data_IF_267492669399
#
_entry.id   IF_267492669399
#
_cell.length_a   1.000
_cell.length_b   1.000
_cell.length_c   1.000
_cell.angle_alpha   90.00
_cell.angle_beta   90.00
_cell.angle_gamma   90.00
#
_symmetry.space_group_name_H-M   'P 1'
#
loop_
_entity.id
_entity.type
_entity.pdbx_description
1 polymer ?
#
# COMPACT_ATOMS: atom_id res chain seq x y z
N UNK A 1 -7.69 23.50 9.02
CA UNK A 1 -7.45 23.32 10.57
C UNK A 1 -5.86 23.04 11.38
N UNK A 2 -5.23 23.61 11.13
CA UNK A 2 -4.09 23.68 11.78
C UNK A 2 -3.55 23.01 13.02
N UNK A 3 -2.99 22.48 13.21
CA UNK A 3 -2.56 21.88 14.62
C UNK A 3 -1.04 22.40 15.27
N UNK A 4 -1.51 23.84 16.02
CA UNK A 4 0.05 24.37 16.68
C UNK A 4 0.32 23.23 17.42
N UNK A 5 1.57 23.00 17.29
CA UNK A 5 2.19 21.84 18.51
C UNK A 5 3.15 23.15 19.83
N UNK A 6 2.16 23.80 20.50
CA UNK A 6 3.02 24.64 21.50
C UNK A 6 3.75 23.20 22.47
N UNK A 7 5.29 22.86 22.24
CA UNK A 7 6.14 22.94 23.33
C UNK A 7 6.47 23.63 24.34
N UNK A 8 5.91 23.58 25.09
CA UNK A 8 6.14 24.58 26.50
C UNK A 8 7.79 23.52 26.99
N UNK A 9 8.87 23.99 26.72
CA UNK A 9 9.86 24.05 27.59
C UNK A 9 9.71 24.45 28.99
N UNK A 10 9.64 23.77 30.01
CA UNK A 10 10.26 23.90 31.58
C UNK A 10 11.22 24.51 31.62
N UNK A 11 11.23 26.28 32.14
CA UNK A 11 12.73 26.79 32.28
C UNK A 11 13.61 26.11 33.30
N UNK A 12 14.41 25.88 33.42
CA UNK A 12 15.51 25.19 34.14
C UNK A 12 16.06 26.33 35.05
N UNK A 13 16.11 26.38 36.33
CA UNK A 13 16.93 26.69 37.10
C UNK A 13 18.15 26.64 37.62
N UNK A 14 19.00 27.14 37.25
CA UNK A 14 20.49 27.02 37.31
C UNK A 14 21.02 25.67 38.12
N UNK A 15 22.22 25.40 37.73
CA UNK A 15 23.55 25.09 38.22
C UNK A 15 24.20 23.24 38.63
N UNK A 16 23.94 22.40 37.66
CA UNK A 16 24.79 21.62 37.09
C UNK A 16 24.62 21.05 35.77
N UNK A 17 26.06 21.05 35.33
CA UNK A 17 25.87 20.50 33.75
C UNK A 17 25.81 18.77 34.42
N UNK A 18 24.69 18.14 33.85
CA UNK A 18 23.92 16.75 33.81
C UNK A 18 23.92 16.41 32.33
N UNK A 19 25.14 15.48 32.14
CA UNK A 19 24.88 15.07 30.62
C UNK A 19 23.81 14.07 30.75
N UNK A 20 22.83 14.29 30.17
CA UNK A 20 21.47 13.34 30.36
C UNK A 20 21.24 13.06 28.78
N UNK A 21 21.51 12.05 28.09
CA UNK A 21 21.56 11.20 26.92
C UNK A 21 20.19 11.60 26.98
N UNK A 22 18.52 12.61 27.08
CA UNK A 22 17.55 12.39 26.47
C UNK A 22 17.11 11.35 25.79
N UNK A 23 16.62 10.12 26.20
CA UNK A 23 15.81 9.13 25.18
C UNK A 23 14.17 9.44 24.67
N UNK A 24 14.14 9.99 23.64
CA UNK A 24 12.70 9.69 23.29
C UNK A 24 11.81 8.79 22.96
N UNK A 25 10.47 8.80 23.53
CA UNK A 25 9.83 7.36 23.48
C UNK A 25 8.56 8.01 22.54
N UNK A 26 9.24 7.37 21.65
CA UNK A 26 7.82 7.79 20.43
C UNK A 26 6.62 7.25 20.41
N UNK A 27 5.47 7.43 20.88
CA UNK A 27 3.97 6.38 20.99
C UNK A 27 4.03 5.61 19.90
N UNK A 28 3.93 4.17 19.81
CA UNK A 28 3.18 3.67 19.39
C UNK A 28 2.09 4.13 18.06
N UNK A 29 2.65 4.14 17.03
CA UNK A 29 1.27 4.58 15.91
C UNK A 29 0.26 3.90 16.25
N UNK A 30 -0.84 4.72 17.01
CA UNK A 30 -2.47 3.86 17.70
C UNK A 30 -3.06 3.07 16.28
N UNK A 31 -2.93 3.22 15.04
CA UNK A 31 -3.76 3.26 14.29
C UNK A 31 -2.38 1.80 13.49
N UNK A 32 -1.44 1.49 13.95
CA UNK A 32 -0.56 0.24 13.13
C UNK A 32 0.49 1.78 12.36
N UNK A 33 1.28 0.77 11.75
CA UNK A 33 2.28 1.53 10.16
C UNK A 33 2.67 0.58 9.03
N UNK A 34 1.66 1.22 8.05
CA UNK A 34 1.98 0.91 6.87
C UNK A 34 3.67 0.40 6.38
N UNK A 35 4.07 -0.48 6.40
CA UNK A 35 5.77 -1.15 6.11
C UNK A 35 5.60 -1.22 4.79
N UNK A 36 5.31 -3.02 4.37
CA UNK A 36 5.26 -3.22 3.48
C UNK A 36 4.12 -3.43 2.33
N UNK A 37 4.57 -4.51 1.55
CA UNK A 37 3.02 -4.30 0.16
C UNK A 37 3.37 -5.55 -0.94
N UNK A 38 2.59 -6.67 -0.25
CA UNK A 38 3.21 -8.06 -0.71
C UNK A 38 2.73 -8.85 -2.12
N UNK A 39 3.14 -8.39 -2.89
CA UNK A 39 2.88 -9.30 -4.04
C UNK A 39 1.98 -10.83 -3.55
N UNK A 40 2.01 -11.69 -4.64
CA UNK A 40 1.80 -13.27 -4.13
C UNK A 40 3.50 -13.53 -4.65
N UNK A 41 3.67 -14.10 -3.00
CA UNK A 41 5.36 -14.73 -3.16
C UNK A 41 5.38 -16.01 -3.46
N UNK A 42 4.29 -16.96 -3.80
CA UNK A 42 4.57 -18.46 -4.02
C UNK A 42 5.75 -18.81 -5.49
N UNK A 43 5.72 -17.95 -5.91
CA UNK A 43 6.70 -17.69 -6.79
C UNK A 43 8.56 -16.45 -6.12
N UNK A 44 7.90 -15.88 -5.62
CA UNK A 44 9.10 -15.04 -5.31
C UNK A 44 10.22 -15.26 -4.28
N UNK A 45 10.99 -16.61 -4.46
CA UNK A 45 11.97 -16.83 -4.01
C UNK A 45 12.96 -16.90 -4.89
N UNK A 46 14.20 -16.99 -4.34
CA UNK A 46 15.35 -17.23 -5.47
C UNK A 46 15.35 -15.95 -6.83
N UNK A 47 14.94 -16.21 -8.28
CA UNK A 47 15.46 -15.82 -9.17
C UNK A 47 13.94 -14.80 -9.60
N UNK A 48 13.02 -14.54 -8.94
CA UNK A 48 11.68 -13.85 -8.88
C UNK A 48 11.54 -12.71 -7.49
N UNK A 49 12.89 -12.55 -6.90
CA UNK A 49 13.20 -11.68 -5.71
C UNK A 49 12.92 -10.40 -6.21
N UNK A 50 12.21 -9.61 -5.73
CA UNK A 50 12.57 -8.29 -5.69
C UNK A 50 14.20 -7.77 -5.58
N UNK A 51 13.81 -6.11 -6.16
CA UNK A 51 15.38 -5.22 -5.71
C UNK A 51 15.95 -5.55 -4.51
N UNK A 52 16.77 -5.99 -4.04
CA UNK A 52 17.47 -6.10 -2.60
C UNK A 52 17.52 -4.97 -1.53
N UNK A 53 17.97 -3.58 -2.00
CA UNK A 53 17.50 -2.25 -1.31
C UNK A 53 16.40 -2.34 -1.18
N UNK A 54 15.10 -2.64 -1.69
CA UNK A 54 13.65 -2.34 -1.76
C UNK A 54 12.36 -3.23 -0.79
N UNK A 55 13.10 -4.68 -0.99
CA UNK A 55 12.77 -5.94 -0.98
C UNK A 55 12.68 -7.19 0.25
N UNK A 56 12.01 -7.21 1.18
CA UNK A 56 11.83 -8.16 2.49
C UNK A 56 11.28 -9.36 2.12
N UNK A 57 12.27 -10.87 2.05
CA UNK A 57 12.00 -12.28 1.44
C UNK A 57 10.38 -12.46 1.99
N UNK A 58 9.84 -11.99 3.08
CA UNK A 58 8.35 -12.44 3.60
C UNK A 58 7.66 -11.23 3.67
N UNK A 59 7.71 -10.06 2.73
CA UNK A 59 7.21 -9.26 3.17
C UNK A 59 6.89 -8.27 1.78
N UNK A 60 7.71 -8.66 1.36
CA UNK A 60 7.73 -8.14 -0.22
C UNK A 60 8.48 -6.64 -0.51
N UNK A 61 8.00 -5.97 -1.06
CA UNK A 61 8.03 -4.70 -1.39
C UNK A 61 8.18 -3.20 0.03
N UNK A 62 8.94 -3.15 0.26
CA UNK A 62 9.00 -1.44 0.84
C UNK A 62 8.08 -0.29 0.67
N UNK A 63 7.60 0.14 1.16
CA UNK A 63 6.80 1.25 0.89
C UNK A 63 8.11 2.64 0.76
N UNK A 64 7.93 2.94 0.00
CA UNK A 64 9.02 3.97 -0.55
C UNK A 64 8.62 5.37 -0.20
N UNK A 65 6.91 6.08 -0.46
CA UNK A 65 6.35 7.19 -0.10
C UNK A 65 4.86 7.36 0.40
N UNK A 66 4.63 8.06 1.41
CA UNK A 66 3.19 7.92 1.08
C UNK A 66 2.64 9.48 0.92
N UNK A 67 3.62 10.37 0.51
CA UNK A 67 3.57 11.29 -0.05
C UNK A 67 3.36 11.40 -1.83
N UNK A 68 2.05 12.61 -2.19
CA UNK A 68 1.10 11.97 -3.28
C UNK A 68 2.11 11.86 -4.43
N UNK A 69 3.02 12.98 -4.72
CA UNK A 69 3.98 13.63 -5.63
C UNK A 69 5.40 12.10 -5.99
N UNK A 70 5.24 11.24 -4.86
CA UNK A 70 6.61 10.24 -5.23
C UNK A 70 5.57 8.70 -5.13
N UNK A 71 4.81 9.02 -5.26
CA UNK A 71 3.56 7.21 -5.50
C UNK A 71 4.19 6.44 -6.79
N UNK A 72 5.14 7.00 -7.68
CA UNK A 72 5.66 6.90 -8.76
C UNK A 72 7.06 5.47 -8.30
N UNK A 73 6.93 5.46 -7.12
CA UNK A 73 8.39 4.76 -6.41
C UNK A 73 7.72 3.52 -6.06
N UNK A 74 6.46 3.52 -5.49
CA UNK A 74 5.92 2.48 -5.18
C UNK A 74 5.63 1.43 -5.82
N UNK A 75 5.72 0.21 -5.46
CA UNK A 75 4.99 -0.99 -5.83
C UNK A 75 3.45 -0.85 -5.99
N UNK A 76 2.86 -1.55 -6.81
CA UNK A 76 2.93 -1.80 -8.06
C UNK A 76 3.14 -0.78 -9.35
N UNK A 77 3.97 -0.98 -10.29
CA UNK A 77 4.18 0.18 -11.45
C UNK A 77 3.37 -0.48 -12.84
N UNK A 78 2.76 -1.66 -12.52
CA UNK A 78 2.05 -2.58 -13.66
C UNK A 78 1.16 -3.38 -13.36
N UNK A 79 0.11 -3.67 -13.59
CA UNK A 79 -1.39 -4.15 -13.51
C UNK A 79 -1.75 -5.08 -14.50
N UNK A 80 -2.74 -5.98 -14.28
CA UNK A 80 -3.51 -6.91 -14.96
C UNK A 80 -4.90 -7.06 -13.92
N UNK A 81 -6.04 -7.69 -14.95
CA UNK A 81 -7.21 -8.02 -14.47
C UNK A 81 -7.14 -9.07 -13.27
N UNK A 82 -7.34 -8.93 -12.41
CA UNK A 82 -7.50 -10.04 -10.98
C UNK A 82 -6.15 -10.11 -10.14
N UNK A 83 -4.84 -9.14 -10.83
CA UNK A 83 -3.67 -9.19 -9.89
C UNK A 83 -4.00 -7.91 -8.80
N UNK A 84 -3.80 -9.01 -7.60
CA UNK A 84 -3.69 -8.25 -6.64
C UNK A 84 -2.06 -8.37 -5.90
N UNK A 85 -2.21 -7.47 -4.63
CA UNK A 85 -1.43 -7.51 -3.54
C UNK A 85 -1.27 -7.23 -1.59
N UNK A 86 -1.10 -7.86 -1.09
CA UNK A 86 -1.40 -7.09 0.49
C UNK A 86 -0.58 -6.07 0.73
N UNK A 87 -1.77 -5.15 1.52
CA UNK A 87 -0.78 -4.06 2.70
C UNK A 87 -0.90 -5.16 3.42
N UNK A 88 0.60 -4.78 4.35
CA UNK A 88 0.94 -5.08 5.76
C UNK A 88 0.84 -4.07 6.86
N UNK A 89 0.40 -3.88 7.42
CA UNK A 89 0.27 -2.99 8.39
C UNK A 89 0.66 -3.66 9.78
N UNK A 90 1.66 -2.88 11.01
CA UNK A 90 2.39 -3.74 12.10
C UNK A 90 1.62 -3.08 13.00
N UNK A 91 0.79 -3.19 13.72
CA UNK A 91 0.60 -2.61 15.02
C UNK A 91 -1.38 -2.60 14.59
N UNK A 92 -1.92 -1.84 15.69
CA UNK A 92 -3.10 -2.37 16.01
C UNK A 92 -4.01 -1.77 14.88
N UNK A 93 -4.53 -1.67 13.53
CA UNK A 93 -5.00 -1.69 12.77
C UNK A 93 -6.25 -2.10 12.34
N UNK A 94 -6.88 -3.38 13.09
CA UNK A 94 -8.20 -4.14 12.48
C UNK A 94 -9.07 -3.50 12.37
N UNK A 95 -9.15 -2.25 13.08
CA UNK A 95 -10.19 -1.38 13.19
C UNK A 95 -10.21 -0.55 11.98
N UNK A 96 -9.24 -0.61 11.11
CA UNK A 96 -9.28 0.17 9.79
C UNK A 96 -10.07 -0.15 8.75
N UNK A 97 -11.12 0.88 7.87
CA UNK A 97 -11.96 0.75 7.34
C UNK A 97 -11.49 1.60 5.88
N UNK A 98 -11.89 1.00 4.83
CA UNK A 98 -11.20 1.30 3.38
C UNK A 98 -12.65 1.67 2.69
N UNK A 99 -12.74 2.97 1.83
CA UNK A 99 -13.63 3.56 1.38
C UNK A 99 -14.19 2.65 -0.09
N UNK A 100 -15.31 3.27 -0.82
CA UNK A 100 -15.37 2.80 -2.22
C UNK A 100 -14.68 2.13 -2.73
N UNK A 101 -14.88 1.64 -3.75
CA UNK A 101 -13.55 1.19 -4.63
C UNK A 101 -13.11 2.26 -5.52
N UNK A 102 -11.87 2.80 -5.74
CA UNK A 102 -11.35 3.36 -7.09
C UNK A 102 -11.15 3.41 -7.89
N UNK A 103 -12.17 3.91 -8.99
CA UNK A 103 -12.40 3.94 -10.74
C UNK A 103 -11.42 4.82 -11.72
N UNK A 104 -10.37 4.91 -12.10
CA UNK A 104 -9.99 5.34 -13.10
C UNK A 104 -9.78 4.80 -14.68
N UNK A 105 -10.35 5.29 -15.05
CA UNK A 105 -10.32 4.75 -16.77
C UNK A 105 -10.01 3.39 -17.01
N UNK A 106 -11.72 2.66 -16.70
CA UNK A 106 -11.85 1.43 -16.71
C UNK A 106 -11.09 0.38 -15.69
N UNK A 107 -9.94 0.71 -14.78
CA UNK A 107 -9.36 0.24 -14.36
C UNK A 107 -10.20 0.09 -12.76
N UNK A 108 -10.65 -0.24 -11.86
CA UNK A 108 -10.74 -0.75 -10.25
C UNK A 108 -9.72 -1.09 -8.92
N UNK A 109 -9.46 -0.32 -8.13
CA UNK A 109 -8.52 -0.44 -7.05
C UNK A 109 -9.60 -0.97 -6.00
N UNK A 110 -9.95 -2.10 -5.34
CA UNK A 110 -10.65 -2.47 -4.04
C UNK A 110 -10.18 -3.08 -3.00
N UNK A 111 -9.77 -2.20 -1.90
CA UNK A 111 -9.10 -3.39 -0.69
C UNK A 111 -10.10 -3.93 0.49
N UNK A 112 -9.56 -5.39 0.50
CA UNK A 112 -10.37 -5.90 1.37
C UNK A 112 -9.76 -6.43 2.67
N UNK A 113 -9.92 -7.16 3.89
CA UNK A 113 -9.74 -7.16 5.23
C UNK A 113 -9.20 -8.91 4.59
N UNK A 114 -7.96 -9.48 4.94
CA UNK A 114 -7.66 -10.58 5.20
C UNK A 114 -7.88 -11.02 6.42
N UNK A 115 -8.89 -12.55 6.79
CA UNK A 115 -9.34 -13.04 7.83
C UNK A 115 -8.22 -13.83 7.90
N UNK A 116 -7.12 -14.94 7.25
CA UNK A 116 -6.07 -15.56 7.31
C UNK A 116 -5.27 -14.45 7.91
N UNK A 117 -4.57 -14.94 9.01
CA UNK A 117 -3.54 -14.02 9.86
C UNK A 117 -1.56 -14.40 8.93
N UNK A 118 -0.58 -13.63 8.65
CA UNK A 118 0.41 -14.32 7.89
C UNK A 118 1.58 -15.06 9.10
N UNK A 119 2.26 -15.24 9.30
CA UNK A 119 3.65 -15.76 10.37
C UNK A 119 3.36 -15.38 11.66
N UNK A 120 3.33 -14.21 11.33
CA UNK A 120 3.73 -13.25 12.26
C UNK A 120 1.97 -12.56 13.19
N UNK A 121 0.84 -12.55 12.55
CA UNK A 121 -0.38 -12.24 12.58
C UNK A 121 -0.36 -10.85 12.11
N UNK A 122 0.74 -10.49 11.61
CA UNK A 122 0.15 -8.97 10.64
C UNK A 122 -1.26 -8.56 10.29
N UNK A 123 -1.84 -7.29 10.72
CA UNK A 123 -2.75 -7.03 9.87
C UNK A 123 -2.46 -6.88 8.26
N UNK A 124 -3.21 -7.69 7.47
CA UNK A 124 -3.56 -7.60 6.33
C UNK A 124 -4.75 -6.88 5.30
N UNK A 125 -4.71 -6.33 4.42
CA UNK A 125 -4.95 -6.13 3.47
C UNK A 125 -5.19 -6.00 1.84
N UNK A 126 -6.14 -6.74 1.19
CA UNK A 126 -5.58 -6.99 0.02
C UNK A 126 -6.47 -6.03 -1.04
N UNK A 127 -5.76 -5.68 -2.03
CA UNK A 127 -5.89 -4.94 -3.25
C UNK A 127 -5.85 -5.91 -4.14
N UNK A 128 -6.86 -5.64 -4.66
CA UNK A 128 -7.47 -6.31 -5.63
C UNK A 128 -7.53 -5.54 -6.74
N UNK A 129 -6.87 -5.54 -7.97
CA UNK A 129 -6.98 -4.68 -9.60
C UNK A 129 -8.09 -5.41 -10.16
N UNK A 130 -8.92 -4.59 -10.72
CA UNK A 130 -10.01 -5.57 -11.77
C UNK A 130 -10.27 -4.08 -13.26
N UNK A 131 -10.29 -4.71 -14.22
CA UNK A 131 -10.11 -3.89 -15.36
C UNK A 131 -10.19 -4.47 -16.98
N UNK A 132 -9.92 -4.34 -17.88
CA UNK A 132 -10.17 -4.32 -19.32
C UNK A 132 -9.16 -5.80 -19.41
N UNK A 133 -9.87 -6.82 -19.77
CA UNK A 133 -9.65 -8.14 -19.92
C UNK A 133 -10.31 -8.55 -21.31
N UNK A 134 -9.29 -10.23 -21.69
CA UNK A 134 -10.11 -10.81 -22.89
C UNK A 134 -10.33 -11.89 -22.89
N UNK A 135 -10.37 -12.32 -21.24
CA UNK A 135 -11.11 -13.84 -20.99
C UNK A 135 -12.62 -13.92 -21.85
N UNK A 136 -13.28 -13.17 -22.29
CA UNK A 136 -14.33 -13.73 -23.04
C UNK A 136 -14.12 -14.23 -24.79
N UNK A 137 -12.44 -13.69 -25.39
CA UNK A 137 -12.69 -13.92 -26.20
C UNK A 137 -11.53 -14.95 -26.39
N UNK A 138 -10.75 -15.26 -25.52
CA UNK A 138 -9.49 -16.28 -25.35
C UNK A 138 -9.53 -17.35 -26.22
N UNK A 139 -10.43 -17.81 -27.05
CA UNK A 139 -10.99 -18.93 -28.16
C UNK A 139 -11.65 -18.25 -29.50
N UNK A 140 -11.29 -17.04 -29.05
CA UNK A 140 -12.44 -16.51 -30.37
C UNK A 140 -11.53 -16.22 -31.70
N UNK A 141 -11.00 -17.06 -32.67
CA UNK A 141 -10.42 -16.39 -33.98
C UNK A 141 -10.34 -15.15 -34.43
N UNK A 142 -11.75 -14.01 -34.06
CA UNK A 142 -12.27 -12.79 -34.76
C UNK A 142 -11.99 -12.38 -33.31
N UNK A 143 -10.98 -11.60 -32.71
CA UNK A 143 -10.69 -11.34 -31.42
C UNK A 143 -11.76 -9.79 -31.72
N UNK A 144 -12.30 -8.85 -31.05
CA UNK A 144 -12.51 -7.82 -30.58
C UNK A 144 -11.10 -6.78 -30.12
N UNK A 145 -11.79 -5.35 -30.15
CA UNK A 145 -10.84 -4.68 -29.70
C UNK A 145 -10.76 -4.44 -28.18
N UNK A 146 -9.74 -4.45 -27.06
CA UNK A 146 -9.83 -4.42 -25.53
C UNK A 146 -10.17 -3.18 -25.18
N UNK A 147 -10.57 -2.53 -24.71
CA UNK A 147 -10.63 -0.97 -23.70
C UNK A 147 -8.78 -0.89 -23.18
N UNK A 148 -7.98 -0.41 -23.59
CA UNK A 148 -7.04 0.70 -23.66
C UNK A 148 -6.97 1.91 -22.43
N UNK A 149 -6.35 1.50 -21.41
CA UNK A 149 -6.51 2.66 -20.24
C UNK A 149 -5.52 3.46 -20.95
N UNK A 150 -5.67 4.79 -20.76
CA UNK A 150 -4.60 6.15 -20.66
C UNK A 150 -4.00 5.95 -19.12
N UNK A 151 -2.82 5.41 -19.57
CA UNK A 151 -1.81 5.43 -18.59
C UNK A 151 -0.46 6.36 -18.84
N UNK A 152 -0.10 7.43 -17.80
CA UNK A 152 0.36 6.75 -16.41
C UNK A 152 -1.24 7.05 -15.44
N UNK A 153 -1.62 5.68 -14.80
CA UNK A 153 -2.94 6.08 -13.86
C UNK A 153 -2.13 5.88 -12.35
N UNK A 154 -3.05 6.89 -11.62
CA UNK A 154 -2.52 7.10 -9.72
C UNK A 154 -3.63 6.84 -9.22
N UNK A 155 -3.22 5.89 -8.11
CA UNK A 155 -4.59 5.67 -7.21
C UNK A 155 -3.68 6.05 -5.87
N UNK A 156 -4.47 6.56 -4.69
CA UNK A 156 -4.32 6.83 -3.80
C UNK A 156 -5.12 6.05 -2.51
N UNK A 157 -5.50 4.82 -1.36
CA UNK A 157 -6.02 3.92 -1.43
C UNK A 157 -5.87 4.90 0.25
N UNK A 158 -7.30 5.13 0.98
CA UNK A 158 -7.07 5.83 2.52
C UNK A 158 -7.53 4.84 3.12
N UNK A 159 -7.14 4.76 4.38
CA UNK A 159 -7.60 3.67 5.70
C UNK A 159 -8.01 4.89 6.44
N UNK A 160 -9.17 4.56 7.13
CA UNK A 160 -9.64 5.21 7.92
C UNK A 160 -9.99 4.58 9.51
N UNK A 161 -9.64 4.94 10.42
CA UNK A 161 -10.47 4.84 11.84
C UNK A 161 -11.96 4.98 12.16
N UNK A 162 -12.29 4.74 13.09
CA UNK A 162 -13.81 4.51 12.98
C UNK A 162 -14.60 5.81 13.62
N UNK A 163 -13.41 6.80 13.53
CA UNK A 163 -13.94 8.19 13.63
C UNK A 163 -14.11 8.43 12.34
N UNK A 164 -13.84 8.13 11.45
CA UNK A 164 -13.62 8.72 9.70
C UNK A 164 -12.55 8.92 9.38
N UNK A 165 -11.42 9.30 10.50
CA UNK A 165 -9.86 10.06 10.50
C UNK A 165 -9.17 9.95 9.16
N UNK A 166 -8.54 10.15 8.28
CA UNK A 166 -7.40 9.60 7.69
C UNK A 166 -6.28 9.35 8.34
N UNK A 167 -6.01 8.04 8.60
CA UNK A 167 -5.15 7.63 10.01
C UNK A 167 -3.64 6.99 8.75
N UNK A 168 -3.83 5.98 7.82
CA UNK A 168 -3.29 5.70 7.00
C UNK A 168 -3.34 5.67 5.47
N UNK A 169 -2.44 6.53 4.45
CA UNK A 169 -2.30 5.96 2.83
C UNK A 169 -1.35 5.41 2.37
N UNK A 170 -2.11 4.93 0.95
CA UNK A 170 -1.27 4.18 0.18
C UNK A 170 -1.55 4.51 -1.21
N UNK A 171 -0.47 5.12 -2.19
CA UNK A 171 -0.60 5.49 -3.48
C UNK A 171 0.37 4.87 -4.56
N UNK A 172 0.05 4.13 -5.83
CA UNK A 172 1.09 3.60 -6.53
C UNK A 172 0.23 4.47 -7.74
N UNK A 173 1.43 3.92 -9.16
CA UNK A 173 1.23 4.87 -10.51
C UNK A 173 1.34 3.20 -11.16
N UNK A 174 0.21 2.95 -11.33
CA UNK A 174 -0.04 2.17 -13.16
C UNK A 174 0.60 3.03 -14.40
N UNK A 175 1.62 2.10 -14.86
CA UNK A 175 2.45 3.08 -15.52
C UNK A 175 2.32 1.88 -17.57
N UNK A 176 1.53 0.74 -16.94
CA UNK A 176 1.27 -0.50 -17.69
C UNK A 176 0.20 -1.04 -17.19
N UNK A 177 -0.39 -1.58 -18.10
CA UNK A 177 -1.98 -2.75 -17.90
C UNK A 177 -1.53 -4.16 -19.04
N UNK A 178 -1.47 -4.99 -18.44
CA UNK A 178 -1.46 -6.07 -19.25
C UNK A 178 -2.53 -6.54 -19.24
N UNK A 179 -2.90 -7.44 -20.57
CA UNK A 179 -3.96 -8.06 -21.05
C UNK A 179 -3.85 -9.69 -21.48
N UNK A 180 -4.34 -10.56 -21.07
CA UNK A 180 -3.59 -12.00 -21.58
C UNK A 180 -4.75 -12.46 -22.06
N UNK A 181 -4.19 -12.61 -23.47
CA UNK A 181 -5.29 -13.71 -24.09
C UNK A 181 -4.89 -15.36 -24.40
N UNK A 182 -5.52 -15.84 -24.00
CA UNK A 182 -5.09 -17.41 -23.57
C UNK A 182 -4.27 -18.01 -24.58
N UNK A 183 -3.37 -19.21 -23.35
CA UNK A 183 -1.74 -19.98 -24.59
C UNK A 183 -2.90 -20.97 -25.46
#
# INVERSE_FOLDING_TARGET
MSSLWNLQALPVKNGRRINRSDAVILPSSQWGELKFVKPNLELGGLHFAGPADIWHPDYGFLVQSTDQGSYNLNFPTTGANGLYFDLIIRGDADELTWGTPITHDGITATVTRKTKCNAQCDVEFRVTLTGPEARNQWFNPYSSRIARPRLPLTFELVGRDREGNEVIKYGFVLQKWFVVRGG
#
